data_IF_003657867729
#
_entry.id   IF_003657867729
#
_cell.length_a   1.000
_cell.length_b   1.000
_cell.length_c   1.000
_cell.angle_alpha   90.00
_cell.angle_beta   90.00
_cell.angle_gamma   90.00
#
_symmetry.space_group_name_H-M   'P 1'
#
loop_
_entity.id
_entity.type
_entity.pdbx_description
1 polymer ?
#
# COMPACT_ATOMS: atom_id res chain seq x y z
N UNK A 1 18.40 -1.56 0.33
CA UNK A 1 17.08 -1.21 1.02
C UNK A 1 16.00 -2.29 0.20
N UNK A 2 15.10 -3.05 1.07
CA UNK A 2 14.14 -3.52 1.03
C UNK A 2 12.95 -2.85 0.39
N UNK A 3 11.95 -3.76 -0.04
CA UNK A 3 10.57 -3.68 -0.70
C UNK A 3 9.89 -2.67 0.09
N UNK A 4 9.87 -2.64 1.41
CA UNK A 4 8.93 -1.66 2.54
C UNK A 4 9.65 -0.87 2.58
N UNK A 5 11.27 -1.04 2.90
CA UNK A 5 11.83 0.39 3.07
C UNK A 5 11.47 1.35 1.40
N UNK A 6 11.70 0.73 0.47
CA UNK A 6 11.41 1.62 -0.59
C UNK A 6 9.98 2.03 -0.22
N UNK A 7 9.10 2.11 -0.46
CA UNK A 7 8.00 2.16 -0.40
C UNK A 7 7.71 3.09 0.70
N UNK A 8 8.03 2.83 1.86
CA UNK A 8 7.99 4.24 3.22
C UNK A 8 8.95 5.59 2.46
N UNK A 9 10.06 5.00 1.85
CA UNK A 9 10.69 6.32 1.74
C UNK A 9 10.41 7.28 0.70
N UNK A 10 9.40 6.60 -0.41
CA UNK A 10 8.76 7.18 -1.82
C UNK A 10 7.96 7.67 -1.37
N UNK A 11 6.80 7.45 -0.80
CA UNK A 11 5.18 7.22 -0.29
C UNK A 11 4.80 7.40 0.87
N UNK A 12 5.69 7.89 2.15
CA UNK A 12 5.41 8.64 3.41
C UNK A 12 6.09 9.93 3.32
N UNK A 13 5.66 10.45 4.27
CA UNK A 13 6.05 11.99 4.49
C UNK A 13 7.27 11.87 4.77
N UNK A 14 8.67 12.85 4.39
CA UNK A 14 9.96 12.60 5.01
C UNK A 14 9.88 12.08 6.67
N UNK A 15 9.21 12.71 7.36
CA UNK A 15 9.56 13.00 9.18
C UNK A 15 9.11 11.68 9.63
N UNK A 16 8.45 10.94 8.91
CA UNK A 16 7.79 9.36 9.18
C UNK A 16 8.34 8.69 8.77
N UNK A 17 9.53 8.52 7.74
CA UNK A 17 10.31 7.53 7.27
C UNK A 17 10.59 6.78 7.92
N UNK A 18 11.84 6.65 8.90
CA UNK A 18 12.45 6.39 9.28
C UNK A 18 12.17 5.73 10.26
N UNK A 19 11.06 6.24 11.64
CA UNK A 19 10.71 5.39 12.48
C UNK A 19 9.72 4.27 11.78
N UNK A 20 9.04 4.48 10.81
CA UNK A 20 8.16 3.41 10.35
C UNK A 20 8.98 2.20 10.03
N UNK A 21 10.30 2.42 8.97
CA UNK A 21 11.60 1.15 8.37
C UNK A 21 11.70 0.72 9.67
N UNK A 22 12.25 1.46 10.77
CA UNK A 22 12.62 0.80 11.59
C UNK A 22 11.55 -0.30 12.59
N UNK A 23 10.41 0.08 12.99
CA UNK A 23 9.43 -0.70 13.16
C UNK A 23 8.96 -1.50 12.27
N UNK A 24 8.98 -1.23 11.39
CA UNK A 24 8.45 -2.68 10.21
C UNK A 24 9.30 -3.39 10.04
N UNK A 25 10.71 -3.01 10.20
CA UNK A 25 12.01 -4.51 10.25
C UNK A 25 12.28 -5.23 11.59
N UNK A 26 11.52 -4.82 12.59
CA UNK A 26 11.69 -5.72 13.98
C UNK A 26 9.84 -6.23 14.14
N UNK A 27 10.14 -7.81 14.02
CA UNK A 27 9.30 -8.55 14.25
C UNK A 27 7.92 -8.45 15.26
N UNK A 28 9.15 -7.89 16.52
CA UNK A 28 8.50 -8.37 17.36
C UNK A 28 7.46 -6.54 17.75
N UNK A 29 7.77 -5.50 16.94
CA UNK A 29 7.09 -4.31 17.04
C UNK A 29 6.31 -3.79 15.57
N UNK A 30 6.67 -4.94 14.80
CA UNK A 30 5.89 -4.33 13.36
C UNK A 30 4.19 -4.24 13.19
N UNK A 31 3.39 -5.19 13.98
CA UNK A 31 2.12 -4.87 14.46
C UNK A 31 1.76 -3.28 14.92
N UNK A 32 2.96 -2.52 15.49
CA UNK A 32 2.76 -1.13 15.97
C UNK A 32 2.20 -0.49 14.69
N UNK A 33 3.25 -0.48 13.47
CA UNK A 33 3.42 -0.16 12.71
C UNK A 33 1.95 0.09 11.48
N UNK A 34 1.64 -1.57 11.27
CA UNK A 34 0.43 -2.30 10.27
C UNK A 34 -0.69 -1.74 10.82
N UNK A 35 -0.84 -1.35 12.44
CA UNK A 35 -1.99 -0.95 13.29
C UNK A 35 -2.10 0.87 12.99
N UNK A 36 -1.53 1.58 12.43
CA UNK A 36 -1.45 2.69 11.88
C UNK A 36 -2.19 2.75 10.30
N UNK A 37 -2.33 1.74 9.65
CA UNK A 37 -2.70 1.96 8.19
C UNK A 37 -3.97 2.20 7.98
N UNK A 38 -4.77 2.07 9.60
CA UNK A 38 -6.47 1.97 8.92
C UNK A 38 -6.52 3.44 8.90
N UNK A 39 -6.09 4.13 9.72
CA UNK A 39 -6.43 5.61 9.49
C UNK A 39 -5.04 6.52 9.24
N UNK A 40 -4.10 5.77 8.43
CA UNK A 40 -3.26 6.88 8.08
C UNK A 40 -2.98 8.06 7.13
N UNK A 41 -2.27 8.93 8.17
CA UNK A 41 -2.50 10.13 7.61
C UNK A 41 -1.02 10.75 6.84
N UNK A 42 -0.36 9.81 7.07
CA UNK A 42 1.28 10.27 6.75
C UNK A 42 1.72 10.22 4.87
N UNK A 43 0.71 9.81 4.04
CA UNK A 43 0.94 9.28 2.73
C UNK A 43 1.69 10.65 2.12
N UNK A 44 2.61 10.66 1.32
CA UNK A 44 2.94 12.02 0.61
C UNK A 44 1.44 12.41 -0.33
N UNK A 45 1.20 13.63 0.11
CA UNK A 45 -0.26 14.15 -1.14
C UNK A 45 0.49 14.14 -2.87
N UNK A 46 1.30 14.39 -2.69
CA UNK A 46 1.76 14.47 -3.95
C UNK A 46 1.81 13.40 -5.16
N UNK A 47 2.11 12.07 -4.40
CA UNK A 47 2.39 10.33 -4.77
C UNK A 47 0.55 9.99 -4.89
N UNK A 48 -0.16 10.82 -4.07
CA UNK A 48 -1.53 10.25 -4.05
C UNK A 48 -2.42 10.63 -5.61
N UNK A 49 -2.90 9.56 -6.17
CA UNK A 49 -3.71 9.28 -7.08
C UNK A 49 -5.07 8.59 -6.79
N UNK A 50 -6.23 9.63 -6.56
CA UNK A 50 -7.38 9.31 -6.20
C UNK A 50 -8.37 8.25 -6.77
N UNK A 51 -8.86 7.08 -6.35
CA UNK A 51 -10.17 6.31 -7.25
C UNK A 51 -11.26 6.81 -7.24
N UNK A 52 -12.52 6.89 -8.21
CA UNK A 52 -13.17 7.14 -8.78
C UNK A 52 -13.97 6.36 -7.74
N UNK A 53 -15.21 6.73 -7.57
CA UNK A 53 -16.30 5.38 -6.88
C UNK A 53 -17.00 4.50 -7.74
N UNK A 54 -16.75 4.68 -8.69
CA UNK A 54 -17.39 3.53 -9.95
C UNK A 54 -16.06 1.99 -9.96
N UNK A 55 -14.68 2.60 -9.68
CA UNK A 55 -13.56 2.04 -10.00
C UNK A 55 -12.61 1.06 -8.78
N UNK A 56 -13.86 1.03 -7.78
CA UNK A 56 -13.73 0.79 -6.41
C UNK A 56 -13.97 -0.99 -5.97
N UNK A 57 -13.75 -1.62 -7.24
CA UNK A 57 -13.60 -3.18 -7.38
C UNK A 57 -12.15 -4.11 -7.08
N UNK A 58 -12.21 -4.97 -7.01
CA UNK A 58 -10.71 -5.72 -7.25
C UNK A 58 -10.31 -5.60 -8.45
N UNK A 59 -11.05 -5.57 -9.93
CA UNK A 59 -10.96 -5.81 -10.71
C UNK A 59 -10.36 -4.88 -11.74
N UNK A 60 -11.50 -3.99 -11.05
CA UNK A 60 -11.07 -2.58 -11.77
C UNK A 60 -10.03 -1.50 -11.38
N UNK A 61 -9.45 -2.03 -9.74
CA UNK A 61 -8.03 -2.01 -9.42
C UNK A 61 -7.08 -1.74 -9.98
N UNK A 62 -7.54 -3.38 -10.17
CA UNK A 62 -5.89 -4.09 -10.90
C UNK A 62 -5.95 -3.68 -12.41
N UNK A 63 -7.16 -3.32 -13.02
CA UNK A 63 -6.97 -2.53 -14.40
C UNK A 63 -5.95 -1.53 -14.37
N UNK A 64 -6.41 -0.76 -13.01
CA UNK A 64 -5.91 0.50 -13.29
C UNK A 64 -4.64 0.23 -12.78
N UNK A 65 -4.51 -0.30 -11.66
CA UNK A 65 -2.65 -0.63 -11.37
C UNK A 65 -1.54 -1.15 -12.45
N UNK A 66 -2.44 -2.00 -13.54
CA UNK A 66 -1.81 -2.51 -14.54
C UNK A 66 -1.62 -1.98 -15.61
N UNK A 67 -2.39 -1.69 -15.76
CA UNK A 67 -2.42 0.02 -16.82
C UNK A 67 -0.62 1.20 -16.24
N UNK A 68 -0.90 0.99 -15.26
CA UNK A 68 0.52 2.10 -14.95
C UNK A 68 1.79 1.42 -14.65
N UNK A 69 1.71 -0.28 -15.25
CA UNK A 69 3.13 -0.89 -15.41
C UNK A 69 3.13 -2.24 -14.26
N UNK A 70 1.78 -2.39 -13.43
CA UNK A 70 2.09 -3.38 -12.41
C UNK A 70 2.42 -4.66 -13.07
N UNK A 71 3.34 -5.65 -12.35
CA UNK A 71 3.63 -6.58 -12.89
C UNK A 71 2.03 -7.43 -12.29
N UNK A 72 2.42 -9.00 -12.33
CA UNK A 72 1.58 -10.17 -11.48
C UNK A 72 1.66 -10.32 -9.96
N UNK A 73 3.04 -9.72 -9.31
CA UNK A 73 2.44 -9.98 -7.98
C UNK A 73 3.08 -8.61 -7.36
N UNK A 74 2.66 -8.50 -6.12
CA UNK A 74 3.13 -7.14 -5.14
C UNK A 74 2.96 -7.93 -3.93
N UNK A 75 3.90 -6.85 -2.82
CA UNK A 75 4.33 -7.12 -1.22
C UNK A 75 3.88 -6.40 -0.62
N UNK A 76 3.24 -7.26 0.37
CA UNK A 76 1.98 -6.76 1.38
C UNK A 76 2.09 -6.18 2.70
N UNK A 77 1.92 -5.25 3.21
CA UNK A 77 2.01 -4.95 4.62
C UNK A 77 0.58 -4.15 5.00
N UNK A 78 0.07 -5.37 5.99
CA UNK A 78 -1.47 -4.98 6.06
C UNK A 78 -1.35 -5.34 7.82
N UNK A 79 -2.59 -5.08 8.06
CA UNK A 79 -3.00 -5.15 9.43
C UNK A 79 -3.64 -6.61 9.76
N UNK A 80 -3.69 -7.62 8.45
CA UNK A 80 -4.12 -8.46 8.50
C UNK A 80 -3.06 -9.84 8.50
N UNK A 81 -2.56 -10.05 9.45
CA UNK A 81 -1.80 -10.93 9.82
C UNK A 81 -1.38 -12.15 8.70
N UNK A 82 -2.65 -12.80 8.52
CA UNK A 82 -2.53 -13.59 7.34
C UNK A 82 -1.84 -13.34 5.91
N UNK A 83 -1.80 -12.47 5.68
CA UNK A 83 -1.35 -11.48 4.43
C UNK A 83 -0.05 -10.92 4.76
N UNK A 84 0.09 -10.28 5.59
CA UNK A 84 1.05 -8.81 6.70
C UNK A 84 3.02 -9.79 6.12
N UNK A 85 3.63 -9.19 5.22
CA UNK A 85 4.77 -9.41 4.73
C UNK A 85 5.12 -10.49 3.57
N UNK A 86 3.90 -10.63 2.96
CA UNK A 86 4.12 -11.65 1.98
C UNK A 86 3.52 -10.66 0.59
N UNK A 87 4.29 -11.98 -0.45
CA UNK A 87 4.35 -11.65 -1.82
C UNK A 87 3.00 -12.45 -2.34
N UNK A 88 2.52 -11.85 -3.23
CA UNK A 88 1.30 -12.28 -3.50
C UNK A 88 1.06 -12.37 -4.90
N UNK A 89 -0.32 -12.74 -5.48
CA UNK A 89 -0.45 -12.64 -6.78
C UNK A 89 -0.77 -11.27 -6.45
N UNK A 90 -1.42 -10.49 -7.58
CA UNK A 90 -1.46 -9.02 -7.60
C UNK A 90 -3.17 -9.19 -7.66
N UNK A 91 -3.73 -9.74 -8.39
CA UNK A 91 -5.04 -10.70 -8.54
C UNK A 91 -5.62 -11.39 -6.98
N UNK A 92 -5.08 -11.67 -6.23
CA UNK A 92 -5.11 -12.44 -5.11
C UNK A 92 -5.60 -11.38 -4.05
N UNK A 93 -4.20 -10.60 -3.93
CA UNK A 93 -4.08 -9.41 -2.90
C UNK A 93 -4.92 -8.73 -2.78
N UNK A 94 -5.72 -8.21 -4.40
CA UNK A 94 -6.58 -7.35 -4.21
C UNK A 94 -8.23 -7.82 -3.99
N UNK A 95 -8.32 -9.39 -4.39
CA UNK A 95 -9.39 -10.42 -3.49
C UNK A 95 -9.99 -9.83 -1.69
N UNK A 96 -8.20 -9.96 -1.46
CA UNK A 96 -8.12 -10.45 -0.16
C UNK A 96 -8.64 -8.77 0.84
N UNK A 97 -7.81 -7.83 -0.03
CA UNK A 97 -8.06 -6.22 0.64
C UNK A 97 -8.66 -4.92 0.32
N UNK A 98 -9.42 -5.41 -0.97
CA UNK A 98 -10.30 -4.41 -1.71
C UNK A 98 -11.43 -4.60 -0.36
N UNK A 99 -11.90 -3.52 0.26
CA UNK A 99 -13.86 -3.72 0.80
C UNK A 99 -12.98 -4.30 2.26
N UNK A 100 -12.51 -4.65 2.74
CA UNK A 100 -12.12 -5.15 3.76
C UNK A 100 -12.05 -4.09 4.83
N UNK A 101 -12.16 -2.58 4.86
CA UNK A 101 -11.50 -1.71 5.51
C UNK A 101 -10.67 -2.24 6.49
N UNK A 102 -9.35 -2.85 6.14
CA UNK A 102 -8.13 -3.29 7.26
C UNK A 102 -7.34 -2.27 6.75
N UNK A 103 -6.23 -1.76 7.19
CA UNK A 103 -5.13 -0.72 6.52
C UNK A 103 -3.77 -1.49 5.73
N UNK A 104 -3.61 -1.67 4.67
CA UNK A 104 -3.07 -2.57 3.65
C UNK A 104 -2.31 -1.70 2.88
N UNK A 105 -0.63 -1.76 2.79
CA UNK A 105 -0.43 -1.10 1.41
C UNK A 105 0.27 -2.50 0.80
N UNK A 106 -0.18 -2.09 -0.88
CA UNK A 106 0.47 -2.96 -1.71
C UNK A 106 1.60 -2.61 -2.43
N UNK A 107 3.06 -2.91 -2.44
CA UNK A 107 4.09 -2.52 -3.29
C UNK A 107 4.23 -3.05 -4.70
N UNK A 108 3.40 -2.54 -5.54
CA UNK A 108 3.39 -3.33 -6.92
C UNK A 108 4.64 -3.18 -7.72
N UNK A 109 5.58 -1.85 -7.34
CA UNK A 109 6.64 -1.54 -8.19
C UNK A 109 7.37 -0.91 -6.99
N UNK A 110 8.18 -1.29 -6.88
CA UNK A 110 8.88 -0.86 -6.14
C UNK A 110 9.64 0.77 -5.71
N UNK A 111 8.86 1.98 -5.03
CA UNK A 111 9.32 3.15 -5.05
C UNK A 111 8.78 3.53 -6.25
N UNK A 112 8.37 3.12 -6.73
CA UNK A 112 7.50 3.94 -8.16
C UNK A 112 5.95 3.61 -8.29
N UNK A 113 5.22 2.51 -7.92
CA UNK A 113 3.68 2.00 -7.39
C UNK A 113 3.09 1.82 -6.30
N UNK A 114 2.21 1.79 -6.14
CA UNK A 114 1.56 0.83 -4.91
C UNK A 114 0.10 1.13 -4.53
N UNK A 115 -0.09 0.38 -4.34
CA UNK A 115 -2.13 0.78 -4.04
C UNK A 115 -2.03 1.05 -2.02
N UNK A 116 -3.08 1.60 -1.88
CA UNK A 116 -3.50 2.07 -0.29
C UNK A 116 -4.87 1.83 -0.06
N UNK A 117 -4.80 1.07 0.86
CA UNK A 117 -6.61 1.27 1.40
C UNK A 117 -6.47 1.17 3.38
N UNK A 118 -7.27 2.07 3.52
CA UNK A 118 -7.10 2.70 5.22
C UNK A 118 -9.21 2.21 4.90
N UNK A 119 -9.51 2.36 6.70
CA UNK A 119 -10.74 2.04 7.33
C UNK A 119 -11.99 2.18 6.21
N UNK A 120 -11.82 3.23 5.68
CA UNK A 120 -13.08 3.65 4.62
C UNK A 120 -13.04 3.61 3.52
N UNK A 121 -14.40 3.75 2.77
CA UNK A 121 -14.05 3.74 1.28
C UNK A 121 -13.60 5.13 1.13
N UNK A 122 -13.85 5.81 1.13
CA UNK A 122 -12.85 7.04 1.06
C UNK A 122 -11.38 7.20 1.19
N UNK A 123 -10.82 6.04 1.63
CA UNK A 123 -9.51 5.93 2.14
C UNK A 123 -8.63 4.96 1.65
N UNK A 124 -8.86 4.68 -0.13
CA UNK A 124 -8.44 4.25 -0.80
C UNK A 124 -8.06 4.59 -1.93
N UNK A 125 -7.00 4.43 -2.55
CA UNK A 125 -5.77 5.13 -3.33
C UNK A 125 -4.72 4.28 -4.33
N UNK A 126 -4.72 5.17 -4.97
CA UNK A 126 -3.42 4.44 -5.91
C UNK A 126 -2.48 5.47 -5.15
N UNK A 127 -0.75 4.79 -5.38
CA UNK A 127 0.27 5.97 -5.01
C UNK A 127 1.35 5.63 -6.43
N UNK A 128 1.64 6.67 -6.70
CA UNK A 128 2.35 6.37 -7.78
C UNK A 128 3.75 8.32 -7.59
N UNK A 129 4.66 7.43 -8.04
CA UNK A 129 5.55 8.44 -8.29
C UNK A 129 5.61 9.38 -9.91
N UNK A 130 5.66 10.57 -9.14
CA UNK A 130 5.24 11.39 -10.52
C UNK A 130 6.56 11.21 -11.25
N UNK A 131 6.12 11.25 -12.62
CA UNK A 131 7.17 11.48 -14.02
C UNK A 131 7.54 12.77 -14.34
N UNK A 132 8.92 12.59 -13.98
CA UNK A 132 9.22 14.29 -14.55
C UNK A 132 9.41 14.27 -15.83
#
# INVERSE_FOLDING_TARGET
MNDEATLISTFVTPIKRKHLIEILANPKRRHRATATLANFHDLDPSAVVPLESAAQTPAAIEAALRSRGAGDSCHVISENRAIDGKTLSLKVALEKVVGQGMGTLLSCIPGELAYYEGEGPSDRCILARRAI
#
